data_IF_268614822680
#
_entry.id   IF_268614822680
#
_cell.length_a   1.000
_cell.length_b   1.000
_cell.length_c   1.000
_cell.angle_alpha   90.00
_cell.angle_beta   90.00
_cell.angle_gamma   90.00
#
_symmetry.space_group_name_H-M   'P 1'
#
loop_
_entity.id
_entity.type
_entity.pdbx_description
1 polymer ?
#
# COMPACT_ATOMS: atom_id res chain seq x y z
N UNK A 1 -31.36 4.39 -8.77
CA UNK A 1 -32.18 2.77 -9.02
C UNK A 1 -30.47 1.77 -8.43
N UNK A 2 -30.57 1.09 -7.62
CA UNK A 2 -29.80 0.20 -6.93
C UNK A 2 -28.81 0.59 -6.33
N UNK A 3 -28.91 1.78 -6.09
CA UNK A 3 -27.64 2.74 -5.40
C UNK A 3 -28.26 3.04 -3.80
N UNK A 4 -27.78 2.81 -2.77
CA UNK A 4 -27.97 3.45 -1.46
C UNK A 4 -27.09 4.76 -1.09
N UNK A 5 -27.66 5.52 -0.21
CA UNK A 5 -27.33 6.27 0.73
C UNK A 5 -26.95 6.62 1.77
N UNK A 6 -26.50 7.01 2.42
CA UNK A 6 -26.89 7.59 4.03
C UNK A 6 -26.12 8.66 4.45
N UNK A 7 -26.50 9.53 5.31
CA UNK A 7 -25.15 10.92 5.63
C UNK A 7 -25.45 10.67 6.80
N UNK A 8 -24.35 11.03 7.42
CA UNK A 8 -23.93 11.02 8.86
C UNK A 8 -23.33 12.38 8.97
N UNK A 9 -23.85 13.51 9.78
CA UNK A 9 -23.80 14.81 10.58
C UNK A 9 -22.74 15.51 10.97
N UNK A 10 -21.71 14.53 11.52
CA UNK A 10 -20.47 14.37 12.46
C UNK A 10 -19.33 14.03 11.66
N UNK A 11 -18.05 14.66 12.03
CA UNK A 11 -16.66 14.63 11.94
C UNK A 11 -16.34 13.59 12.29
N UNK A 12 -16.35 12.11 11.57
CA UNK A 12 -16.06 10.76 11.88
C UNK A 12 -14.74 10.60 11.60
N UNK A 13 -13.67 11.31 11.44
CA UNK A 13 -12.41 11.07 11.35
C UNK A 13 -12.08 9.93 12.67
N UNK A 14 -11.21 8.92 12.12
CA UNK A 14 -10.62 7.82 13.29
C UNK A 14 -11.48 6.75 13.33
N UNK A 15 -13.21 6.89 13.02
CA UNK A 15 -13.74 6.11 12.88
C UNK A 15 -13.60 4.98 11.70
N UNK A 16 -14.39 3.96 12.18
CA UNK A 16 -14.67 3.04 11.52
C UNK A 16 -15.89 2.63 10.68
N UNK A 17 -16.43 1.81 10.01
CA UNK A 17 -17.53 1.58 9.26
C UNK A 17 -17.31 0.27 8.77
N UNK A 18 -19.32 -0.26 8.27
CA UNK A 18 -19.50 -1.27 7.61
C UNK A 18 -20.59 -1.15 6.85
N UNK A 19 -20.71 -1.58 6.21
CA UNK A 19 -22.17 -1.95 5.53
C UNK A 19 -22.19 -3.29 5.37
N UNK A 20 -23.85 -3.49 5.48
CA UNK A 20 -24.28 -5.57 5.61
C UNK A 20 -25.38 -5.25 4.75
N UNK A 21 -25.73 -5.80 4.14
CA UNK A 21 -26.86 -6.02 2.85
C UNK A 21 -27.60 -7.18 3.37
N UNK A 22 -29.23 -6.95 3.46
CA UNK A 22 -30.00 -7.97 3.23
C UNK A 22 -30.53 -8.48 1.99
N UNK A 23 -30.39 -10.19 1.50
CA UNK A 23 -30.75 -10.61 0.28
C UNK A 23 -31.51 -11.60 0.84
N UNK A 24 -32.87 -11.32 0.00
CA UNK A 24 -33.80 -12.72 0.17
C UNK A 24 -34.32 -12.72 1.82
N UNK A 25 -34.18 -11.79 2.46
CA UNK A 25 -34.71 -11.71 3.93
C UNK A 25 -33.87 -12.10 4.88
N UNK A 26 -32.47 -12.43 3.97
CA UNK A 26 -31.02 -12.97 5.18
C UNK A 26 -30.00 -12.22 4.84
N UNK A 27 -29.53 -11.62 6.47
CA UNK A 27 -28.15 -10.78 6.01
C UNK A 27 -27.05 -11.55 5.61
N UNK A 28 -26.21 -10.89 4.94
CA UNK A 28 -24.76 -10.89 4.60
C UNK A 28 -23.94 -10.92 5.52
N UNK A 29 -22.62 -11.23 5.45
CA UNK A 29 -21.12 -10.23 6.02
C UNK A 29 -21.14 -9.17 5.81
N UNK A 30 -20.82 -8.40 6.76
CA UNK A 30 -20.05 -6.90 7.11
C UNK A 30 -19.37 -6.97 6.09
N UNK A 31 -19.04 -5.91 5.24
CA UNK A 31 -17.98 -5.79 4.39
C UNK A 31 -17.77 -3.87 4.42
N UNK A 32 -16.47 -3.57 4.03
CA UNK A 32 -16.04 -1.86 4.29
C UNK A 32 -16.86 -1.26 3.04
N UNK A 33 -17.28 -1.78 2.06
CA UNK A 33 -17.47 -1.69 0.99
C UNK A 33 -17.14 -1.25 -0.22
N UNK A 34 -17.35 -1.42 -1.55
CA UNK A 34 -16.27 -1.79 -2.93
C UNK A 34 -15.20 -0.41 -2.94
N UNK A 35 -16.08 0.75 -2.40
CA UNK A 35 -15.51 2.42 -2.32
C UNK A 35 -14.42 2.24 -1.35
N UNK A 36 -14.09 1.46 -0.10
CA UNK A 36 -13.34 1.81 0.78
C UNK A 36 -11.87 1.93 0.57
N UNK A 37 -11.30 3.14 0.56
CA UNK A 37 -10.15 4.11 0.02
C UNK A 37 -8.67 4.00 1.36
N UNK A 38 -9.49 3.33 2.54
CA UNK A 38 -9.11 2.76 3.55
C UNK A 38 -9.30 1.87 4.70
N UNK A 39 -8.78 1.24 5.00
CA UNK A 39 -9.25 -0.37 6.26
C UNK A 39 -8.75 -0.14 7.14
N UNK A 40 -9.34 -0.63 8.36
CA UNK A 40 -8.72 -1.38 9.35
C UNK A 40 -7.54 -2.43 9.12
N UNK A 41 -6.62 -2.90 10.40
CA UNK A 41 -6.19 -4.27 10.21
C UNK A 41 -6.68 -5.40 9.30
N UNK A 42 -5.94 -6.25 8.71
CA UNK A 42 -6.81 -7.18 8.41
C UNK A 42 -8.35 -6.97 7.43
N UNK A 43 -8.10 -5.45 6.52
CA UNK A 43 -9.39 -5.17 5.77
C UNK A 43 -10.98 -5.35 5.66
N UNK A 44 -11.06 -6.02 7.18
CA UNK A 44 -12.67 -6.17 7.69
C UNK A 44 -13.08 -4.57 7.47
N UNK A 45 -12.97 -4.07 8.17
CA UNK A 45 -13.37 -2.63 8.25
C UNK A 45 -12.96 -1.29 7.84
N UNK A 46 -14.24 -0.55 6.95
CA UNK A 46 -13.03 0.44 5.94
C UNK A 46 -13.11 1.81 7.72
N UNK A 47 -11.88 2.31 7.38
CA UNK A 47 -11.64 3.94 8.02
C UNK A 47 -12.04 5.25 7.65
N UNK A 48 -12.35 5.76 8.23
CA UNK A 48 -12.59 7.41 7.64
C UNK A 48 -11.48 7.67 8.11
N UNK A 49 -11.03 9.08 7.36
CA UNK A 49 -9.64 9.52 7.48
C UNK A 49 -9.59 10.90 6.63
N UNK A 50 -8.92 11.87 7.09
CA UNK A 50 -8.48 12.99 6.57
C UNK A 50 -7.54 12.47 5.13
N UNK A 51 -8.10 12.64 3.75
CA UNK A 51 -6.85 12.37 3.22
C UNK A 51 -5.35 13.41 3.41
N UNK A 52 -5.99 14.75 3.41
CA UNK A 52 -4.68 15.57 3.38
C UNK A 52 -3.50 15.69 4.53
N UNK A 53 -3.62 14.48 5.57
CA UNK A 53 -3.19 14.76 6.19
C UNK A 53 -2.30 13.54 5.99
N UNK A 54 -2.56 12.72 5.06
CA UNK A 54 -1.74 11.46 4.73
C UNK A 54 -0.51 12.06 3.78
N UNK A 55 -0.48 13.35 2.66
CA UNK A 55 0.50 13.72 2.35
C UNK A 55 1.55 13.72 2.86
N UNK A 56 2.17 13.34 1.95
CA UNK A 56 4.18 13.76 3.03
C UNK A 56 4.21 15.02 2.11
N UNK A 57 5.46 15.57 2.47
CA UNK A 57 6.07 16.95 2.57
C UNK A 57 6.17 16.86 1.09
N UNK A 58 5.96 18.39 0.52
CA UNK A 58 6.21 18.61 -1.34
C UNK A 58 5.39 17.83 -2.02
N UNK A 59 4.41 16.91 -2.12
CA UNK A 59 3.11 16.58 -2.26
C UNK A 59 2.72 16.68 -3.51
N UNK A 60 2.08 18.31 -3.52
CA UNK A 60 1.56 19.04 -4.26
C UNK A 60 2.49 19.37 -4.99
N UNK A 61 3.76 19.78 -5.05
CA UNK A 61 4.69 20.12 -5.85
C UNK A 61 5.37 18.76 -6.87
N UNK A 62 4.87 17.68 -6.27
CA UNK A 62 5.18 16.20 -6.66
C UNK A 62 4.77 16.18 -8.75
N UNK A 63 5.71 15.49 -9.41
CA UNK A 63 5.04 15.79 -11.27
C UNK A 63 6.20 14.47 -11.64
N UNK A 64 5.27 13.59 -11.70
CA UNK A 64 6.09 12.40 -12.85
C UNK A 64 7.00 12.70 -13.83
N UNK A 65 8.46 12.23 -13.88
CA UNK A 65 9.37 12.66 -15.04
C UNK A 65 8.31 12.39 -16.38
N UNK A 66 8.95 13.03 -17.57
CA UNK A 66 8.14 13.24 -18.95
C UNK A 66 9.07 11.89 -19.86
N UNK A 67 8.55 11.22 -20.46
CA UNK A 67 9.32 10.12 -21.18
C UNK A 67 9.10 10.89 -22.46
N UNK A 68 10.06 10.87 -23.26
CA UNK A 68 9.48 11.04 -24.95
C UNK A 68 9.09 10.36 -25.69
N UNK A 69 9.65 9.03 -25.94
CA UNK A 69 8.60 7.92 -26.37
C UNK A 69 8.44 6.45 -25.60
N UNK A 70 7.46 5.65 -25.98
CA UNK A 70 6.93 4.88 -24.76
C UNK A 70 8.10 3.92 -25.60
N UNK A 71 8.70 4.18 -26.84
CA UNK A 71 10.46 3.01 -27.22
C UNK A 71 11.23 3.23 -26.02
N UNK A 72 11.26 4.46 -25.03
CA UNK A 72 12.21 4.71 -24.37
C UNK A 72 11.74 4.20 -22.65
N UNK A 73 10.86 3.43 -23.12
CA UNK A 73 10.67 3.24 -21.77
C UNK A 73 11.49 1.90 -21.18
N UNK A 74 12.10 1.32 -19.98
CA UNK A 74 12.51 0.85 -19.24
C UNK A 74 12.24 0.36 -18.01
N UNK A 75 11.39 -0.88 -17.63
CA UNK A 75 10.33 -1.30 -16.99
C UNK A 75 11.16 -2.54 -15.69
N UNK A 76 11.39 -2.01 -14.28
CA UNK A 76 11.70 -3.09 -13.49
C UNK A 76 10.42 -3.54 -13.02
N UNK A 77 9.66 -4.73 -13.13
CA UNK A 77 8.97 -5.77 -12.05
C UNK A 77 10.03 -6.00 -10.65
N UNK A 78 8.89 -5.89 -10.03
CA UNK A 78 9.20 -6.19 -8.82
C UNK A 78 8.20 -6.12 -7.55
N UNK A 79 8.61 -7.10 -6.62
CA UNK A 79 7.66 -7.55 -5.15
C UNK A 79 8.20 -6.39 -4.52
N UNK A 80 7.04 -6.01 -3.33
CA UNK A 80 7.41 -4.96 -2.04
C UNK A 80 8.30 -5.29 -1.29
N UNK A 81 8.18 -6.67 -0.83
CA UNK A 81 8.80 -7.90 0.44
C UNK A 81 9.67 -8.16 -0.44
N UNK A 82 10.03 -8.99 -1.56
CA UNK A 82 10.80 -9.53 -1.55
C UNK A 82 12.49 -8.77 -2.07
N UNK A 83 11.87 -7.54 -2.29
CA UNK A 83 13.16 -6.31 -2.99
C UNK A 83 13.74 -5.39 -2.16
N UNK A 84 13.47 -5.68 -0.95
CA UNK A 84 14.64 -5.19 0.52
C UNK A 84 14.64 -6.51 1.36
N UNK A 85 13.48 -7.53 1.59
CA UNK A 85 13.76 -7.89 2.92
C UNK A 85 14.79 -9.06 2.90
N UNK A 86 15.95 -9.56 2.14
CA UNK A 86 17.21 -9.70 2.22
C UNK A 86 18.09 -9.12 3.93
N UNK A 87 18.14 -9.96 4.43
CA UNK A 87 18.84 -9.66 5.64
C UNK A 87 20.52 -8.36 5.45
N UNK A 88 20.82 -8.87 4.18
CA UNK A 88 21.92 -8.25 4.01
C UNK A 88 22.12 -6.97 2.68
N UNK A 89 20.37 -7.03 2.79
CA UNK A 89 19.85 -5.58 1.85
C UNK A 89 21.09 -4.17 2.21
N UNK A 90 21.18 -4.31 3.33
CA UNK A 90 21.35 -2.37 3.81
C UNK A 90 20.46 -1.70 4.07
N UNK A 91 19.03 -2.35 3.85
CA UNK A 91 18.04 -1.43 3.84
C UNK A 91 17.26 -1.47 5.18
N UNK A 92 16.79 -0.20 5.90
CA UNK A 92 15.85 -0.36 7.16
C UNK A 92 14.89 -1.17 7.66
N UNK A 93 13.95 -0.50 6.58
CA UNK A 93 12.57 -0.52 6.42
C UNK A 93 12.25 -1.88 5.65
N UNK A 94 12.95 -3.01 5.86
CA UNK A 94 13.15 -3.82 5.09
C UNK A 94 11.61 -4.63 4.64
N UNK A 95 11.02 -4.80 3.04
CA UNK A 95 10.15 -5.32 3.31
C UNK A 95 8.75 -4.49 3.38
N UNK A 96 8.62 -3.08 3.09
CA UNK A 96 8.05 -2.42 3.70
C UNK A 96 7.87 -0.64 2.72
N UNK A 97 6.92 -0.09 1.77
CA UNK A 97 6.64 0.61 0.97
C UNK A 97 8.09 1.84 1.35
N UNK A 98 8.40 2.36 2.61
CA UNK A 98 9.86 3.26 2.64
C UNK A 98 10.95 2.76 2.86
N UNK A 99 11.51 1.69 2.15
CA UNK A 99 11.81 0.41 1.79
C UNK A 99 12.63 1.25 0.59
N UNK A 100 11.63 1.58 -0.41
CA UNK A 100 11.77 2.38 -1.81
C UNK A 100 12.05 3.82 -1.93
N UNK A 101 12.52 4.42 -0.61
CA UNK A 101 12.87 6.02 -0.09
C UNK A 101 14.61 5.55 0.63
N UNK A 102 14.93 4.77 0.81
CA UNK A 102 15.95 4.68 1.31
C UNK A 102 17.30 4.83 -0.11
N UNK A 103 17.90 5.97 0.34
CA UNK A 103 18.96 5.90 -0.58
C UNK A 103 20.18 6.01 0.21
N UNK A 104 21.48 5.88 -0.64
CA UNK A 104 22.85 5.12 -0.02
C UNK A 104 22.92 3.87 0.17
N UNK A 105 22.11 3.02 0.01
CA UNK A 105 21.79 1.24 0.77
C UNK A 105 22.98 0.40 -0.02
N UNK A 106 23.44 -0.64 0.73
CA UNK A 106 24.14 -1.21 0.40
C UNK A 106 24.03 -2.39 0.89
N UNK A 107 24.90 -3.67 0.14
CA UNK A 107 24.64 -5.22 0.32
C UNK A 107 26.12 -5.32 1.50
N UNK A 108 26.31 -5.83 1.98
CA UNK A 108 27.71 -6.66 2.81
C UNK A 108 28.56 -6.35 2.07
N UNK A 109 28.33 -6.82 0.92
CA UNK A 109 30.00 -7.06 -0.18
C UNK A 109 30.10 -5.30 -1.06
N UNK A 110 29.36 -4.47 -0.10
CA UNK A 110 29.44 -2.87 -0.85
C UNK A 110 28.58 -2.43 -2.20
N UNK A 111 28.04 -3.97 -2.54
CA UNK A 111 26.81 -3.26 -3.83
C UNK A 111 25.81 -2.48 -3.50
N UNK A 112 25.32 -1.14 -4.71
CA UNK A 112 24.49 -0.86 -4.29
C UNK A 112 22.77 -1.11 -4.49
N UNK A 113 22.40 -1.22 -3.41
CA UNK A 113 20.85 -1.73 -3.24
C UNK A 113 20.07 -0.64 -3.47
N UNK A 114 18.41 -1.40 -3.26
CA UNK A 114 17.06 -0.14 -3.09
C UNK A 114 17.05 0.46 -4.32
N UNK A 115 17.02 1.83 -3.99
CA UNK A 115 16.09 2.52 -5.27
C UNK A 115 17.70 2.93 -5.72
N UNK A 116 18.87 3.45 -5.51
CA UNK A 116 20.17 3.04 -6.12
C UNK A 116 20.37 2.26 -6.60
N UNK A 117 20.28 0.65 -6.67
CA UNK A 117 20.23 -0.08 -7.67
C UNK A 117 19.58 0.29 -9.14
N UNK A 118 18.04 0.33 -8.78
CA UNK A 118 17.26 0.59 -9.71
C UNK A 118 17.82 1.97 -10.44
N UNK A 119 18.13 2.91 -9.95
CA UNK A 119 19.28 4.12 -10.33
C UNK A 119 20.18 3.88 -11.35
N UNK A 120 20.81 2.83 -11.05
CA UNK A 120 22.72 2.67 -11.41
C UNK A 120 22.20 1.38 -12.94
N UNK A 121 20.52 0.77 -12.83
CA UNK A 121 20.10 -0.05 -13.74
C UNK A 121 19.99 0.45 -14.98
N UNK A 122 19.78 2.12 -14.83
CA UNK A 122 19.34 2.64 -15.99
C UNK A 122 17.64 2.62 -16.43
N UNK A 123 17.18 1.96 -15.04
CA UNK A 123 15.45 2.24 -15.07
C UNK A 123 14.89 3.76 -15.12
N UNK A 124 13.50 3.68 -16.02
CA UNK A 124 12.78 5.01 -15.45
C UNK A 124 11.05 4.26 -15.26
N UNK A 125 11.09 3.39 -14.97
CA UNK A 125 9.37 2.47 -15.07
C UNK A 125 9.56 1.64 -13.88
N UNK A 126 9.32 1.48 -12.17
CA UNK A 126 8.75 0.51 -11.86
C UNK A 126 7.37 -0.10 -12.12
N UNK A 127 7.47 -1.52 -12.04
CA UNK A 127 6.00 -2.47 -12.04
C UNK A 127 5.84 -3.15 -11.14
N UNK A 128 5.21 -2.57 -10.25
CA UNK A 128 5.11 -3.30 -8.61
C UNK A 128 3.81 -4.06 -8.86
N UNK A 129 3.95 -5.33 -8.27
CA UNK A 129 3.20 -6.48 -8.00
C UNK A 129 2.04 -5.76 -7.30
N UNK A 130 0.59 -6.09 -7.53
CA UNK A 130 -0.51 -5.69 -6.79
C UNK A 130 -0.03 -5.76 -5.22
N UNK A 131 -0.22 -3.98 -4.92
CA UNK A 131 -0.32 -3.97 -3.61
C UNK A 131 -1.52 -3.37 -3.25
N UNK A 132 -2.58 -3.57 -3.34
CA UNK A 132 -4.11 -3.73 -2.76
C UNK A 132 -4.18 -4.93 -1.76
N UNK A 133 -5.08 -4.00 -0.72
CA UNK A 133 -5.91 -5.10 0.70
C UNK A 133 -5.72 -6.35 0.04
N UNK A 134 -5.20 -7.21 0.79
CA UNK A 134 -5.22 -8.52 0.50
C UNK A 134 -5.30 -9.03 1.61
N UNK A 135 -6.22 -10.44 1.89
CA UNK A 135 -6.40 -11.20 3.07
C UNK A 135 -5.70 -12.47 3.62
N UNK A 136 -4.38 -12.80 2.45
CA UNK A 136 -3.96 -13.91 2.72
C UNK A 136 -2.88 -13.68 3.47
N UNK A 137 -2.43 -12.54 4.02
CA UNK A 137 -1.50 -12.17 5.33
C UNK A 137 -2.55 -11.61 6.38
N UNK A 138 -1.86 -12.01 7.76
CA UNK A 138 -2.64 -11.44 8.76
C UNK A 138 -1.72 -10.37 9.37
N UNK A 139 -2.35 -9.35 8.98
CA UNK A 139 -1.37 -8.00 9.43
C UNK A 139 -0.85 -8.18 10.98
N UNK A 140 -1.99 -8.66 11.58
CA UNK A 140 -1.77 -8.73 13.26
C UNK A 140 -0.47 -9.48 13.65
N UNK A 141 0.30 -10.63 12.48
CA UNK A 141 1.00 -11.37 12.57
C UNK A 141 2.69 -10.96 12.10
N UNK A 142 3.05 -10.05 12.02
CA UNK A 142 4.17 -9.32 10.95
C UNK A 142 5.21 -10.26 10.86
N UNK A 143 5.41 -10.51 12.46
CA UNK A 143 6.45 -11.31 13.01
C UNK A 143 6.66 -12.55 12.22
N UNK A 144 5.83 -13.07 11.88
CA UNK A 144 5.51 -14.44 11.25
C UNK A 144 6.07 -14.37 9.82
N UNK A 145 6.75 -15.08 9.06
CA UNK A 145 6.78 -15.69 7.72
C UNK A 145 5.99 -15.64 7.06
N UNK A 146 4.85 -14.79 6.40
CA UNK A 146 4.01 -15.08 5.32
C UNK A 146 4.65 -14.16 4.25
N UNK A 147 3.54 -15.09 3.36
CA UNK A 147 4.45 -14.27 1.93
C UNK A 147 2.97 -14.56 1.17
N UNK A 148 3.02 -13.28 0.01
CA UNK A 148 2.00 -13.60 -0.73
C UNK A 148 2.22 -12.30 -2.09
N UNK A 149 1.72 -12.73 -3.05
CA UNK A 149 2.06 -11.73 -4.04
C UNK A 149 0.80 -10.97 -4.77
N UNK A 150 0.18 -10.48 -3.65
CA UNK A 150 -0.82 -9.58 -4.31
C UNK A 150 -2.26 -9.61 -5.54
N UNK A 151 -2.28 -11.21 -5.61
CA UNK A 151 -3.09 -11.42 -6.70
C UNK A 151 -3.94 -11.36 -6.18
N UNK A 152 -4.46 -12.08 -4.72
CA UNK A 152 -5.94 -11.93 -4.45
C UNK A 152 -6.95 -11.08 -3.43
N UNK A 153 -6.24 -9.47 -4.20
CA UNK A 153 -7.08 -8.70 -3.65
C UNK A 153 -8.91 -8.77 -2.70
N UNK A 154 -8.54 -8.41 -1.68
CA UNK A 154 -9.93 -8.16 -1.05
C UNK A 154 -10.61 -6.90 -1.06
N UNK A 155 -9.63 -5.91 -0.95
CA UNK A 155 -10.18 -4.15 -0.81
C UNK A 155 -9.03 -3.57 -2.04
N UNK A 156 -9.50 -3.33 -3.59
CA UNK A 156 -8.85 -2.75 -4.57
C UNK A 156 -8.34 -1.48 -4.39
N UNK A 157 -9.01 -0.73 -3.81
CA UNK A 157 -9.02 0.62 -3.45
C UNK A 157 -8.14 1.38 -2.05
N UNK A 158 -7.35 0.50 -1.40
CA UNK A 158 -6.50 0.58 -0.31
C UNK A 158 -5.27 0.05 -0.59
N UNK A 159 -4.18 0.74 0.05
CA UNK A 159 -2.67 -0.26 0.08
C UNK A 159 -2.61 -1.49 1.23
N UNK A 160 -2.06 -2.14 0.96
CA UNK A 160 -1.88 -3.46 2.09
C UNK A 160 -1.38 -3.24 3.07
N UNK A 161 -1.26 -3.67 4.47
CA UNK A 161 -0.87 -3.05 5.65
C UNK A 161 0.36 -3.75 5.92
N UNK A 162 0.13 -5.07 5.35
CA UNK A 162 1.88 -5.72 5.87
C UNK A 162 3.05 -4.66 5.37
N UNK A 163 3.11 -4.01 4.08
CA UNK A 163 4.21 -3.13 3.71
C UNK A 163 4.33 -1.61 4.40
N UNK A 164 3.24 -1.76 5.45
CA UNK A 164 3.35 -0.44 6.33
C UNK A 164 4.04 -0.65 7.53
N UNK A 165 4.88 0.46 7.92
CA UNK A 165 5.35 0.45 9.78
C UNK A 165 4.41 0.11 10.26
N UNK A 166 3.29 0.97 10.40
CA UNK A 166 2.42 0.43 11.74
C UNK A 166 0.96 0.44 10.39
N UNK A 167 0.64 -1.05 10.82
CA UNK A 167 -0.42 -1.71 10.24
C UNK A 167 -2.05 -1.27 10.90
N UNK A 168 -1.83 -1.12 11.84
CA UNK A 168 -2.81 -0.23 12.65
C UNK A 168 -3.64 0.89 12.24
N UNK A 169 -2.83 1.51 11.83
CA UNK A 169 -2.98 3.25 11.38
C UNK A 169 -2.98 3.10 10.02
N UNK A 170 -4.33 3.35 9.57
CA UNK A 170 -4.78 3.46 7.75
C UNK A 170 -4.28 4.66 7.49
N UNK A 171 -3.97 5.72 8.16
CA UNK A 171 -3.80 7.08 7.57
C UNK A 171 -2.17 6.96 7.82
N UNK A 172 -1.27 6.01 8.11
CA UNK A 172 0.23 5.91 8.11
C UNK A 172 0.40 5.04 6.94
N UNK A 173 -0.44 3.97 6.50
CA UNK A 173 -0.51 3.18 5.53
C UNK A 173 -0.19 3.87 4.28
N UNK A 174 -1.28 4.80 3.96
CA UNK A 174 -1.33 5.77 2.86
C UNK A 174 -0.48 6.34 2.39
N UNK A 175 0.07 7.43 4.16
CA UNK A 175 1.01 8.25 4.03
C UNK A 175 2.36 7.72 3.24
N UNK A 176 2.70 6.33 3.75
CA UNK A 176 3.76 5.83 3.12
C UNK A 176 3.66 5.11 1.95
N UNK A 177 2.89 4.59 1.22
CA UNK A 177 2.20 4.09 0.24
C UNK A 177 2.51 5.61 -0.88
N UNK A 178 2.27 7.08 -0.43
CA UNK A 178 2.46 8.10 -1.05
C UNK A 178 3.58 8.92 -1.25
N UNK A 179 4.61 8.49 -0.30
CA UNK A 179 5.82 8.89 0.00
C UNK A 179 6.64 7.65 -0.71
N UNK A 180 6.49 7.02 -1.24
CA UNK A 180 6.91 5.51 -2.02
C UNK A 180 7.19 6.27 -3.46
#
# INVERSE_FOLDING_TARGET
>A
QGTWTASVADKLYGKFYTFQIQHNGKWLDETPGVWAKAVGTNGRRAAIIDFATTNPNGWENDKGPKIGSIADVIIYEMHHRDFSIDSVSGITNKGKFLALTEEGTKSSLGEKTGIDHLKELGINHVHILPSYDYASVDESKLETNQYNWGYDPVNYNVPDGSYSTDPYNPAVRIKEFKQM
#
